data_IF_321612950869
#
_entry.id   IF_321612950869
#
_cell.length_a   1.000
_cell.length_b   1.000
_cell.length_c   1.000
_cell.angle_alpha   90.00
_cell.angle_beta   90.00
_cell.angle_gamma   90.00
#
_symmetry.space_group_name_H-M   'P 1'
#
loop_
_entity.id
_entity.type
_entity.pdbx_description
1 polymer ?
#
# COMPACT_ATOMS: atom_id res chain seq x y z
N UNK A 1 -13.52 14.73 -7.72
CA UNK A 1 -12.89 13.16 -7.23
C UNK A 1 -13.19 12.98 -5.67
N UNK A 2 -14.68 12.61 -5.88
CA UNK A 2 -15.57 12.47 -4.41
C UNK A 2 -14.61 11.87 -2.98
N UNK A 3 -14.70 12.71 -1.98
CA UNK A 3 -13.87 12.47 -1.05
C UNK A 3 -14.88 11.59 0.08
N UNK A 4 -15.52 10.69 0.05
CA UNK A 4 -16.16 9.33 1.18
C UNK A 4 -14.71 9.65 2.35
N UNK A 5 -14.80 9.98 3.05
CA UNK A 5 -14.19 9.72 4.55
C UNK A 5 -14.66 9.14 5.60
N UNK A 6 -14.42 8.09 6.39
CA UNK A 6 -15.48 8.22 7.65
C UNK A 6 -14.89 8.84 8.65
N UNK A 7 -15.69 9.12 9.32
CA UNK A 7 -15.39 10.00 10.65
C UNK A 7 -14.42 9.46 11.47
N UNK A 8 -13.26 9.72 11.96
CA UNK A 8 -12.41 9.08 13.01
C UNK A 8 -10.95 9.39 11.75
N UNK A 9 -10.80 9.74 10.45
CA UNK A 9 -9.49 9.05 9.63
C UNK A 9 -8.70 11.01 10.22
N UNK A 10 -7.59 10.88 10.51
CA UNK A 10 -6.88 12.27 11.04
C UNK A 10 -6.58 12.87 9.42
N UNK A 11 -6.25 14.11 8.83
CA UNK A 11 -6.11 14.56 7.52
C UNK A 11 -4.14 14.29 7.75
N UNK A 12 -3.94 13.02 7.37
CA UNK A 12 -2.21 12.49 6.89
C UNK A 12 -2.13 12.51 5.77
N UNK A 13 -3.31 13.80 4.97
CA UNK A 13 -3.37 13.74 3.15
C UNK A 13 -1.54 13.96 2.88
N UNK A 14 -1.38 15.05 2.95
CA UNK A 14 0.37 14.94 2.69
C UNK A 14 1.49 14.03 3.06
N UNK A 15 1.15 13.20 3.92
CA UNK A 15 2.12 12.08 4.25
C UNK A 15 1.41 10.98 3.24
N UNK A 16 0.34 10.83 2.93
CA UNK A 16 -0.56 9.93 2.45
C UNK A 16 -0.30 9.74 0.93
N UNK A 17 0.12 10.89 0.29
CA UNK A 17 0.18 11.39 -0.97
C UNK A 17 1.90 11.24 -1.06
N UNK A 18 3.02 11.09 0.04
CA UNK A 18 3.93 11.23 -0.51
C UNK A 18 4.50 9.91 -0.25
N UNK A 19 3.72 8.61 0.75
CA UNK A 19 4.06 7.39 0.65
C UNK A 19 3.00 6.51 -0.61
N UNK A 20 2.46 7.45 -0.95
CA UNK A 20 1.91 6.79 -2.71
C UNK A 20 2.80 6.88 -3.76
N UNK A 21 3.85 7.73 -3.34
CA UNK A 21 4.88 7.39 -4.37
C UNK A 21 6.11 6.97 -4.30
N UNK A 22 6.40 6.37 -2.86
CA UNK A 22 7.03 5.44 -2.52
C UNK A 22 7.15 4.36 -2.52
N UNK A 23 5.54 4.12 -1.94
CA UNK A 23 5.33 2.66 -1.19
C UNK A 23 4.47 1.94 -2.81
N UNK A 24 3.96 2.61 -3.89
CA UNK A 24 3.45 2.62 -5.32
C UNK A 24 4.18 1.55 -5.84
N UNK A 25 4.08 0.64 -6.48
CA UNK A 25 4.45 -0.57 -7.41
C UNK A 25 5.11 0.29 -8.77
N UNK A 26 6.53 0.54 -8.92
CA UNK A 26 7.21 1.43 -10.19
C UNK A 26 6.13 0.90 -11.61
N UNK A 27 6.43 2.45 -12.14
CA UNK A 27 5.72 2.74 -13.74
C UNK A 27 5.93 1.33 -14.53
N UNK A 28 6.65 0.53 -14.34
CA UNK A 28 7.34 -0.57 -15.20
C UNK A 28 7.09 -1.70 -14.76
N UNK A 29 6.76 -1.78 -13.42
CA UNK A 29 5.98 -2.92 -12.67
C UNK A 29 4.72 -3.05 -13.32
N UNK A 30 4.27 -2.23 -12.94
CA UNK A 30 2.17 -1.83 -13.03
C UNK A 30 2.09 -1.61 -14.98
N UNK A 31 2.92 -1.40 -15.59
CA UNK A 31 3.10 -1.61 -17.32
C UNK A 31 3.54 -3.16 -17.49
N UNK A 32 4.13 -4.17 -16.69
CA UNK A 32 4.38 -5.51 -16.96
C UNK A 32 3.45 -6.21 -16.95
N UNK A 33 2.61 -5.97 -15.48
CA UNK A 33 1.49 -6.62 -14.86
C UNK A 33 0.39 -6.80 -15.51
N UNK A 34 0.28 -5.50 -16.11
CA UNK A 34 -1.28 -5.43 -17.08
C UNK A 34 -2.52 -6.03 -17.28
N UNK A 35 -2.61 -5.84 -15.87
CA UNK A 35 -4.00 -6.78 -15.12
C UNK A 35 -4.27 -8.00 -15.35
N UNK A 36 -3.32 -8.62 -15.95
CA UNK A 36 -3.06 -10.30 -15.75
C UNK A 36 -2.63 -10.81 -14.86
N UNK A 37 -3.72 -11.51 -14.38
CA UNK A 37 -4.16 -12.20 -13.16
C UNK A 37 -2.94 -13.76 -12.96
N UNK A 38 -2.69 -14.20 -14.22
CA UNK A 38 -1.88 -15.15 -14.23
C UNK A 38 -0.42 -14.68 -13.80
N UNK A 39 -0.10 -13.55 -13.85
CA UNK A 39 1.09 -12.63 -13.64
C UNK A 39 1.28 -12.11 -11.72
N UNK A 40 -0.11 -12.20 -12.14
CA UNK A 40 0.04 -11.31 -9.71
C UNK A 40 0.77 -12.01 -8.73
N UNK A 41 1.00 -13.48 -8.91
CA UNK A 41 2.32 -14.14 -8.06
C UNK A 41 3.22 -13.37 -8.09
N UNK A 42 4.05 -13.45 -9.62
CA UNK A 42 5.28 -12.83 -9.85
C UNK A 42 5.17 -11.35 -9.36
N UNK A 43 4.24 -10.44 -9.63
CA UNK A 43 4.04 -9.39 -9.49
C UNK A 43 3.97 -9.11 -8.01
N UNK A 44 3.11 -9.62 -7.45
CA UNK A 44 3.63 -10.10 -6.13
C UNK A 44 4.98 -9.95 -5.34
N UNK A 45 5.39 -11.09 -5.79
CA UNK A 45 7.11 -11.27 -5.29
C UNK A 45 7.92 -9.96 -5.73
N UNK A 46 7.44 -9.60 -6.60
CA UNK A 46 8.34 -8.21 -7.24
C UNK A 46 8.03 -7.12 -6.49
N UNK A 47 6.69 -6.84 -6.35
CA UNK A 47 6.45 -5.58 -5.49
C UNK A 47 6.91 -5.92 -4.02
N UNK A 48 6.92 -6.92 -3.34
CA UNK A 48 7.56 -7.40 -2.11
C UNK A 48 9.15 -7.05 -1.92
N UNK A 49 9.88 -7.06 -3.23
CA UNK A 49 10.90 -7.09 -2.81
C UNK A 49 11.13 -5.52 -3.34
N UNK A 50 10.43 -5.10 -3.91
CA UNK A 50 10.70 -3.36 -4.48
C UNK A 50 10.26 -2.48 -2.82
N UNK A 51 9.54 -3.08 -1.91
CA UNK A 51 9.09 -3.06 -1.08
C UNK A 51 10.56 -2.93 -0.20
N UNK A 52 10.87 -4.22 -0.07
CA UNK A 52 12.25 -4.66 1.03
C UNK A 52 13.41 -3.63 0.63
N UNK A 53 13.49 -3.37 -0.75
CA UNK A 53 14.80 -2.75 -1.01
C UNK A 53 14.63 -1.13 -0.57
N UNK A 54 13.03 -0.82 -0.79
CA UNK A 54 12.82 0.61 -0.43
C UNK A 54 13.21 1.29 1.17
N UNK A 55 13.67 2.06 1.20
CA UNK A 55 14.50 2.97 2.88
C UNK A 55 13.48 3.48 3.21
N UNK A 56 12.19 4.03 2.59
CA UNK A 56 10.78 4.64 3.20
C UNK A 56 10.33 3.50 3.64
N UNK A 57 10.66 2.10 3.57
CA UNK A 57 9.64 1.27 4.55
C UNK A 57 9.47 1.18 5.63
N UNK A 58 10.52 0.89 6.23
CA UNK A 58 10.54 0.81 7.96
C UNK A 58 9.81 1.95 8.49
N UNK A 59 10.05 3.67 7.89
CA UNK A 59 9.38 4.80 8.15
C UNK A 59 8.19 4.61 8.39
N UNK A 60 7.80 4.20 7.04
CA UNK A 60 5.99 3.65 6.78
C UNK A 60 5.80 2.84 7.81
N UNK A 61 6.14 1.64 7.93
CA UNK A 61 5.24 0.69 8.99
C UNK A 61 5.08 1.46 10.50
N UNK A 62 6.75 1.95 10.97
CA UNK A 62 6.27 2.61 12.33
C UNK A 62 5.57 3.56 12.43
N UNK A 63 5.02 4.40 11.18
CA UNK A 63 4.02 5.34 11.47
C UNK A 63 2.56 4.80 11.12
N UNK A 64 2.42 3.92 10.26
CA UNK A 64 1.16 2.62 10.73
C UNK A 64 0.78 2.22 11.97
N UNK A 65 1.91 1.83 12.55
CA UNK A 65 1.86 1.27 14.17
C UNK A 65 1.64 2.24 15.18
N UNK A 66 2.05 3.34 14.60
CA UNK A 66 1.63 4.46 15.51
C UNK A 66 0.40 4.83 15.32
N UNK A 67 -0.31 5.31 14.75
CA UNK A 67 -1.86 5.10 13.88
C UNK A 67 -2.74 4.36 14.29
N UNK A 68 -2.25 3.18 14.54
CA UNK A 68 -2.92 1.90 14.55
C UNK A 68 -3.21 1.63 16.54
N UNK A 69 -2.21 2.53 17.09
CA UNK A 69 -2.12 2.34 18.68
C UNK A 69 -2.60 3.78 19.05
N UNK A 70 -3.58 4.85 18.19
CA UNK A 70 -4.67 5.93 18.30
C UNK A 70 -5.57 5.43 17.84
N UNK A 71 -5.22 4.57 16.93
CA UNK A 71 -7.11 3.85 15.85
C UNK A 71 -7.23 3.35 15.10
N UNK A 72 -8.09 3.08 14.12
CA UNK A 72 -7.86 2.18 13.06
C UNK A 72 -7.76 2.97 11.66
N UNK A 73 -6.53 2.12 10.90
CA UNK A 73 -6.06 2.52 9.99
C UNK A 73 -6.75 2.36 8.57
N UNK A 74 -7.22 3.28 7.58
CA UNK A 74 -7.79 2.60 6.06
C UNK A 74 -7.18 3.47 5.17
N UNK A 75 -6.99 2.29 4.40
CA UNK A 75 -5.71 2.11 3.45
C UNK A 75 -7.01 2.59 1.64
N UNK A 76 -6.56 3.63 1.36
CA UNK A 76 -7.61 3.98 0.27
C UNK A 76 -6.97 4.05 -1.04
N UNK A 77 -6.90 3.34 -1.80
CA UNK A 77 -6.51 3.53 -3.28
C UNK A 77 -7.40 3.41 -4.48
N UNK A 78 -6.69 3.91 -5.48
CA UNK A 78 -7.76 4.25 -6.63
C UNK A 78 -7.13 3.21 -7.79
N UNK A 79 -7.77 2.19 -7.55
CA UNK A 79 -6.75 1.05 -8.61
C UNK A 79 -8.68 1.04 -9.40
N UNK A 80 -8.48 0.44 -10.31
CA UNK A 80 -9.72 0.09 -11.92
C UNK A 80 -10.37 -1.39 -11.40
N UNK A 81 -9.31 -2.31 -10.56
CA UNK A 81 -9.16 -3.69 -10.64
C UNK A 81 -9.02 -3.96 -9.64
N UNK A 82 -10.70 -4.32 -8.64
CA UNK A 82 -10.73 -4.28 -6.84
C UNK A 82 -9.61 -5.94 -6.84
N UNK A 83 -9.49 -6.90 -7.49
CA UNK A 83 -9.32 -8.42 -7.35
C UNK A 83 -8.09 -8.11 -7.76
N UNK A 84 -6.98 -7.63 -8.12
CA UNK A 84 -5.98 -7.84 -8.76
C UNK A 84 -4.74 -6.49 -8.13
N UNK A 85 -5.03 -6.02 -6.60
CA UNK A 85 -4.47 -4.54 -6.91
C UNK A 85 -3.22 -5.20 -5.76
N UNK A 86 -2.11 -3.82 -6.10
CA UNK A 86 -1.34 -3.94 -5.22
C UNK A 86 -1.80 -3.56 -3.58
N UNK A 87 -2.85 -3.12 -3.10
CA UNK A 87 -3.11 -2.92 -1.60
C UNK A 87 -3.18 -3.91 -1.30
N UNK A 88 -4.03 -4.77 -1.56
CA UNK A 88 -3.72 -6.15 -1.40
C UNK A 88 -3.04 -6.94 -0.53
N UNK A 89 -1.68 -6.65 -1.35
CA UNK A 89 -0.18 -7.07 -1.34
C UNK A 89 0.54 -6.49 0.27
N UNK A 90 -0.15 -5.04 -0.13
CA UNK A 90 0.53 -4.44 0.74
C UNK A 90 0.01 -4.59 2.35
N UNK A 91 -0.86 -4.35 2.08
CA UNK A 91 -2.17 -4.59 3.43
C UNK A 91 -1.89 -6.32 3.99
N UNK A 92 -1.25 -7.26 3.51
CA UNK A 92 -1.15 -8.56 3.54
C UNK A 92 0.41 -8.79 4.70
N UNK A 93 1.27 -7.80 3.91
CA UNK A 93 2.33 -7.06 4.27
C UNK A 93 2.35 -6.48 6.26
N UNK A 94 1.82 -5.43 5.60
CA UNK A 94 1.71 -4.61 6.59
C UNK A 94 0.76 -5.66 8.25
N UNK A 95 -0.07 -5.95 7.66
CA UNK A 95 -0.72 -7.29 8.84
C UNK A 95 0.44 -8.00 8.98
N UNK A 96 1.02 -8.54 8.49
CA UNK A 96 2.55 -9.63 9.02
C UNK A 96 3.37 -9.02 9.78
N UNK A 97 3.67 -7.98 9.23
CA UNK A 97 4.49 -6.62 10.26
C UNK A 97 4.01 -6.64 11.43
N UNK A 98 2.92 -6.47 11.59
CA UNK A 98 1.78 -5.83 13.39
C UNK A 98 2.15 -7.00 13.65
N UNK A 99 1.86 -7.84 13.09
CA UNK A 99 1.51 -9.77 14.17
C UNK A 99 2.73 -9.72 14.36
N UNK A 100 3.94 -8.99 14.33
CA UNK A 100 5.13 -9.87 14.62
C UNK A 100 6.24 -8.82 15.64
#
# INVERSE_FOLDING_TARGET
MDRLWPRGVAKTTAQLEDWNKAITPTTELRRWFDHEPAKFPTFKTRYLAEIADNPAWPAFEQQIRQQLAVGNVTLVYAAKDPEYNHVVILLALLKKALDS
#
